data_IF_697614337406
#
_entry.id   IF_697614337406
#
_cell.length_a   1.000
_cell.length_b   1.000
_cell.length_c   1.000
_cell.angle_alpha   90.00
_cell.angle_beta   90.00
_cell.angle_gamma   90.00
#
_symmetry.space_group_name_H-M   'P 1'
#
loop_
_entity.id
_entity.type
_entity.pdbx_description
1 polymer ?
#
# COMPACT_ATOMS: atom_id res chain seq x y z
N UNK A 1 33.69 4.05 38.35
CA UNK A 1 34.02 3.13 38.00
C UNK A 1 32.67 2.44 38.13
N UNK A 2 32.19 2.40 36.72
CA UNK A 2 31.42 1.14 36.66
C UNK A 2 31.45 0.11 35.64
N UNK A 3 31.16 -1.41 35.71
CA UNK A 3 31.45 -2.45 34.96
C UNK A 3 30.92 -2.66 33.26
N UNK A 4 31.87 -3.05 32.76
CA UNK A 4 31.43 -4.05 31.73
C UNK A 4 31.14 -5.18 31.61
N UNK A 5 30.17 -5.54 32.15
CA UNK A 5 29.31 -6.88 31.66
C UNK A 5 29.64 -7.20 30.21
N UNK A 6 30.67 -7.96 29.71
CA UNK A 6 30.55 -8.41 28.56
C UNK A 6 29.53 -9.48 28.10
N UNK A 7 28.70 -9.37 27.39
CA UNK A 7 27.73 -10.49 27.01
C UNK A 7 28.54 -11.88 26.18
N UNK A 8 28.45 -12.63 26.92
CA UNK A 8 29.23 -13.90 26.25
C UNK A 8 27.89 -14.55 24.82
N UNK A 9 28.52 -14.44 23.68
CA UNK A 9 27.54 -14.85 22.67
C UNK A 9 27.63 -16.55 22.73
N UNK A 10 26.33 -16.87 23.59
CA UNK A 10 25.86 -18.54 24.10
C UNK A 10 25.61 -19.13 22.52
N UNK A 11 26.62 -19.63 21.79
CA UNK A 11 25.94 -20.95 20.41
C UNK A 11 24.29 -21.33 20.99
N UNK A 12 23.72 -20.46 19.63
CA UNK A 12 22.31 -21.26 19.56
C UNK A 12 22.27 -22.69 19.32
N UNK A 13 22.09 -23.64 20.40
CA UNK A 13 21.99 -25.31 19.97
C UNK A 13 20.27 -25.23 19.30
N UNK A 14 20.37 -25.77 18.45
CA UNK A 14 19.11 -25.98 17.34
C UNK A 14 18.91 -27.17 18.02
N UNK A 15 17.59 -27.27 18.79
CA UNK A 15 17.38 -28.64 19.28
C UNK A 15 16.62 -28.88 18.17
N UNK A 16 17.17 -30.42 17.51
CA UNK A 16 15.62 -30.76 16.71
C UNK A 16 14.98 -31.87 17.24
N UNK A 17 13.83 -30.81 16.99
CA UNK A 17 12.64 -32.26 18.40
C UNK A 17 12.90 -33.26 16.94
N UNK A 18 13.25 -34.19 17.53
CA UNK A 18 13.31 -35.84 16.52
C UNK A 18 11.65 -35.97 16.95
N UNK A 19 10.47 -35.95 15.60
CA UNK A 19 9.11 -36.46 15.75
C UNK A 19 9.62 -37.82 15.72
N UNK A 20 8.56 -38.37 16.36
CA UNK A 20 7.95 -39.71 15.89
C UNK A 20 7.71 -40.30 14.46
N UNK A 21 8.46 -40.96 13.81
CA UNK A 21 7.57 -41.00 11.92
C UNK A 21 6.26 -41.26 12.43
N UNK A 22 5.20 -40.53 11.85
CA UNK A 22 3.91 -40.44 11.54
C UNK A 22 3.54 -41.92 10.72
N UNK A 23 3.26 -42.58 12.01
CA UNK A 23 2.67 -44.24 12.18
C UNK A 23 1.60 -44.28 11.57
N UNK A 24 1.54 -44.42 10.43
CA UNK A 24 0.28 -44.53 9.04
C UNK A 24 -0.75 -45.27 9.31
N UNK A 25 -0.85 -46.12 11.08
CA UNK A 25 -1.70 -46.53 11.41
C UNK A 25 -3.32 -45.69 12.25
N UNK A 26 -3.29 -44.86 11.60
CA UNK A 26 -4.62 -44.28 11.28
C UNK A 26 -5.72 -45.03 10.73
N UNK A 27 -6.04 -46.25 11.08
CA UNK A 27 -7.33 -46.82 10.53
C UNK A 27 -8.23 -45.92 10.99
N UNK A 28 -9.03 -45.30 9.74
CA UNK A 28 -10.14 -44.92 10.04
C UNK A 28 -11.33 -46.44 10.34
N UNK A 29 -11.90 -46.10 11.29
CA UNK A 29 -13.07 -46.91 11.40
C UNK A 29 -14.18 -47.32 10.10
N UNK A 30 -14.01 -48.45 10.17
CA UNK A 30 -14.91 -48.93 9.05
C UNK A 30 -16.52 -48.25 8.63
N UNK A 31 -16.87 -47.73 9.82
CA UNK A 31 -18.48 -46.75 10.13
C UNK A 31 -18.31 -45.63 9.45
N UNK A 32 -16.96 -44.87 9.11
CA UNK A 32 -16.92 -44.00 8.13
C UNK A 32 -16.72 -44.14 6.88
N UNK A 33 -17.52 -45.33 6.48
CA UNK A 33 -17.27 -45.41 5.10
C UNK A 33 -18.90 -45.68 4.55
N UNK A 34 -19.65 -45.97 5.44
CA UNK A 34 -21.13 -45.68 5.37
C UNK A 34 -22.07 -44.48 5.75
N UNK A 35 -20.88 -43.52 5.99
CA UNK A 35 -21.71 -42.31 6.41
C UNK A 35 -20.59 -41.11 5.71
N UNK A 36 -20.27 -40.38 4.07
CA UNK A 36 -19.42 -40.13 3.84
C UNK A 36 -19.57 -38.79 4.19
N UNK A 37 -18.50 -37.78 4.62
CA UNK A 37 -18.30 -36.79 5.10
C UNK A 37 -19.52 -36.16 4.52
N UNK A 38 -19.96 -35.01 5.64
CA UNK A 38 -21.24 -34.52 4.28
C UNK A 38 -20.39 -33.30 3.68
N UNK A 39 -20.71 -33.31 2.49
CA UNK A 39 -19.83 -32.81 1.39
C UNK A 39 -20.16 -31.23 1.45
N UNK A 40 -19.12 -30.33 1.83
CA UNK A 40 -19.13 -29.13 1.52
C UNK A 40 -20.23 -28.61 0.89
N UNK A 41 -21.02 -27.91 1.41
CA UNK A 41 -21.83 -27.22 0.74
C UNK A 41 -21.07 -26.31 -0.27
N UNK A 42 -21.30 -25.74 -1.57
CA UNK A 42 -19.92 -25.19 -2.69
C UNK A 42 -20.70 -24.19 -2.44
N UNK A 43 -20.48 -23.10 -1.59
CA UNK A 43 -21.32 -21.38 -1.85
C UNK A 43 -20.90 -21.19 -2.92
N UNK A 44 -21.84 -20.55 -3.90
CA UNK A 44 -21.00 -19.94 -4.92
C UNK A 44 -20.82 -18.19 -4.67
N UNK A 45 -19.96 -18.07 -4.41
CA UNK A 45 -20.03 -16.47 -3.99
C UNK A 45 -20.17 -15.73 -5.21
N UNK A 46 -21.26 -14.85 -5.65
CA UNK A 46 -21.42 -14.24 -6.68
C UNK A 46 -20.38 -13.26 -7.35
N UNK A 47 -19.60 -13.71 -7.67
CA UNK A 47 -18.72 -12.53 -8.76
C UNK A 47 -19.41 -11.37 -8.50
N UNK A 48 -19.71 -9.99 -7.68
CA UNK A 48 -19.70 -9.24 -8.18
C UNK A 48 -18.57 -8.85 -8.85
N UNK A 49 -18.59 -8.07 -10.30
CA UNK A 49 -17.73 -7.58 -10.68
C UNK A 49 -17.74 -6.03 -10.34
N UNK A 50 -17.61 -5.92 -9.00
CA UNK A 50 -17.31 -4.77 -8.46
C UNK A 50 -16.19 -3.75 -9.55
N UNK A 51 -16.98 -2.88 -10.24
CA UNK A 51 -15.40 -2.05 -10.98
C UNK A 51 -14.51 -2.39 -10.62
N UNK A 52 -13.26 -2.66 -10.78
CA UNK A 52 -11.60 -2.97 -10.18
C UNK A 52 -11.42 -1.51 -10.73
N UNK A 53 -11.91 -0.44 -9.25
CA UNK A 53 -11.72 0.71 -8.99
C UNK A 53 -10.16 0.85 -8.79
N UNK A 54 -9.40 0.87 -10.01
CA UNK A 54 -8.08 1.33 -9.69
C UNK A 54 -7.82 2.41 -8.86
N UNK A 55 -8.15 2.24 -6.97
CA UNK A 55 -8.24 3.26 -6.39
C UNK A 55 -7.96 4.87 -6.71
N UNK A 56 -9.16 5.00 -6.98
CA UNK A 56 -9.87 6.43 -7.17
C UNK A 56 -10.53 6.70 -5.66
N UNK A 57 -9.63 6.89 -4.71
CA UNK A 57 -9.97 7.15 -3.11
C UNK A 57 -9.78 8.74 -3.22
N UNK A 58 -10.22 9.39 -5.04
CA UNK A 58 -9.94 11.09 -4.97
C UNK A 58 -10.66 12.01 -5.21
N UNK A 59 -11.49 11.20 -5.69
CA UNK A 59 -13.03 11.82 -6.07
C UNK A 59 -14.12 12.66 -5.12
N UNK A 60 -13.92 11.48 -4.04
CA UNK A 60 -15.04 12.02 -2.83
C UNK A 60 -14.62 12.82 -1.80
N UNK A 61 -13.16 13.34 -1.86
CA UNK A 61 -13.14 14.42 -0.70
C UNK A 61 -12.55 15.40 -1.36
N UNK A 62 -12.88 15.65 -2.97
CA UNK A 62 -13.17 16.91 -3.75
C UNK A 62 -13.90 18.06 -3.18
N UNK A 63 -15.29 17.31 -3.06
CA UNK A 63 -16.50 17.98 -3.04
C UNK A 63 -16.58 18.45 -1.69
N UNK A 64 -15.71 18.57 -0.62
CA UNK A 64 -15.60 18.84 0.49
C UNK A 64 -14.90 20.37 0.63
N UNK A 65 -14.18 20.50 -0.41
CA UNK A 65 -12.74 21.81 -0.37
C UNK A 65 -13.37 22.53 -0.53
N UNK A 66 -13.95 22.83 -1.45
CA UNK A 66 -14.67 24.27 -1.74
C UNK A 66 -13.63 24.81 -2.48
N UNK A 67 -12.75 24.47 -3.68
CA UNK A 67 -11.77 24.85 -4.23
C UNK A 67 -12.47 24.68 -5.85
N UNK A 68 -12.62 26.09 -6.29
CA UNK A 68 -13.06 25.82 -7.57
C UNK A 68 -12.18 25.20 -8.31
N UNK A 69 -13.06 24.63 -9.40
CA UNK A 69 -12.65 23.65 -10.50
C UNK A 69 -11.33 24.28 -11.39
N UNK A 70 -11.53 25.32 -11.97
CA UNK A 70 -10.50 26.03 -12.05
C UNK A 70 -8.81 26.39 -11.70
N UNK A 71 -9.55 26.56 -10.21
CA UNK A 71 -7.70 26.64 -9.54
C UNK A 71 -7.44 24.40 -9.37
N UNK A 72 -8.25 24.39 -8.92
CA UNK A 72 -7.56 22.43 -9.62
C UNK A 72 -6.87 22.67 -10.69
N UNK A 73 -7.57 22.88 -11.45
CA UNK A 73 -6.71 22.82 -13.28
C UNK A 73 -5.23 23.50 -12.58
N UNK A 74 -5.38 24.73 -12.71
CA UNK A 74 -3.94 25.47 -12.06
C UNK A 74 -2.88 25.08 -10.84
N UNK A 75 -3.92 24.37 -10.24
CA UNK A 75 -2.94 23.42 -9.21
C UNK A 75 -2.25 22.54 -9.83
N UNK A 76 -2.76 21.65 -10.28
CA UNK A 76 -2.68 20.48 -10.87
C UNK A 76 -1.31 20.60 -12.26
N UNK A 77 -1.71 21.90 -13.14
CA UNK A 77 -0.80 22.01 -14.06
C UNK A 77 0.94 22.34 -13.36
N UNK A 78 0.47 23.29 -11.94
CA UNK A 78 1.75 24.24 -11.11
C UNK A 78 3.12 22.32 -10.66
N UNK A 79 1.83 21.54 -10.03
CA UNK A 79 2.68 20.09 -9.41
C UNK A 79 2.40 19.33 -10.27
N UNK A 80 2.20 19.48 -11.96
CA UNK A 80 2.89 18.18 -13.04
C UNK A 80 4.52 19.28 -12.91
N UNK A 81 4.06 20.52 -12.85
CA UNK A 81 5.59 20.91 -13.30
C UNK A 81 6.76 20.78 -12.06
N UNK A 82 6.40 20.79 -11.00
CA UNK A 82 7.13 20.33 -9.66
C UNK A 82 7.91 19.18 -10.00
N UNK A 83 6.63 18.59 -10.59
CA UNK A 83 6.88 16.48 -10.44
C UNK A 83 8.13 16.84 -11.57
N UNK A 84 8.04 17.16 -12.62
CA UNK A 84 8.95 17.19 -13.53
C UNK A 84 10.40 17.61 -13.40
N UNK A 85 10.60 18.59 -12.31
CA UNK A 85 11.55 19.15 -11.85
C UNK A 85 12.28 18.53 -10.85
N UNK A 86 11.75 17.76 -9.84
CA UNK A 86 12.25 17.19 -8.51
C UNK A 86 11.90 16.06 -8.44
N UNK A 87 10.83 14.99 -9.20
CA UNK A 87 10.90 14.03 -9.06
C UNK A 87 11.14 13.34 -10.19
N UNK A 88 11.24 11.59 -10.00
CA UNK A 88 11.56 10.84 -10.98
C UNK A 88 10.41 10.50 -11.38
N UNK A 89 10.28 10.86 -12.70
CA UNK A 89 8.75 10.31 -13.65
C UNK A 89 8.70 8.83 -13.78
N UNK A 90 9.94 8.15 -13.82
CA UNK A 90 9.74 6.27 -14.23
C UNK A 90 9.75 5.86 -12.67
N UNK A 91 9.44 6.15 -11.48
CA UNK A 91 9.06 5.17 -10.39
C UNK A 91 7.80 6.20 -9.58
N UNK A 92 7.70 5.03 -8.55
CA UNK A 92 6.17 5.11 -8.50
C UNK A 92 6.38 5.85 -7.01
N UNK A 93 5.46 6.60 -6.39
CA UNK A 93 5.50 7.73 -5.44
C UNK A 93 5.97 7.11 -4.23
N UNK A 94 5.73 5.90 -3.34
CA UNK A 94 6.35 5.19 -2.66
C UNK A 94 8.09 4.65 -2.80
N UNK A 95 8.49 4.76 -4.09
CA UNK A 95 9.77 4.89 -4.20
C UNK A 95 10.30 6.13 -4.51
N UNK A 96 10.06 7.47 -4.48
CA UNK A 96 10.23 8.55 -4.40
C UNK A 96 11.48 8.78 -3.25
N UNK A 97 12.52 9.65 -3.07
CA UNK A 97 12.61 9.93 -2.01
C UNK A 97 11.79 11.20 -0.97
N UNK A 98 11.98 11.21 0.25
CA UNK A 98 11.49 11.78 1.17
C UNK A 98 11.33 13.33 1.20
N UNK A 99 12.48 13.79 1.17
CA UNK A 99 13.15 15.19 0.59
C UNK A 99 12.92 15.62 -0.39
N UNK A 100 12.89 14.82 -1.67
CA UNK A 100 11.97 15.29 -2.29
C UNK A 100 10.33 15.97 -2.84
N UNK A 101 9.85 14.86 -2.09
CA UNK A 101 8.36 15.44 -1.45
C UNK A 101 8.33 16.57 -1.29
N UNK A 102 8.93 16.58 0.08
CA UNK A 102 8.39 17.40 0.68
C UNK A 102 9.33 18.88 0.22
N UNK A 103 9.94 19.41 -0.89
CA UNK A 103 10.15 20.01 -1.25
C UNK A 103 9.24 20.84 -2.06
N UNK A 104 8.47 19.43 -3.23
CA UNK A 104 6.92 19.81 -3.66
C UNK A 104 6.06 20.30 -2.96
N UNK A 105 6.15 19.73 -1.73
CA UNK A 105 4.89 19.90 -0.25
C UNK A 105 5.29 21.47 0.13
N UNK A 106 6.24 21.66 0.22
CA UNK A 106 6.55 22.89 0.91
C UNK A 106 6.00 24.33 -0.54
N UNK A 107 6.67 24.10 -1.80
CA UNK A 107 6.98 25.23 -2.81
C UNK A 107 4.80 25.08 -3.17
N UNK A 108 4.41 23.32 -3.23
CA UNK A 108 2.96 24.20 -3.37
C UNK A 108 2.16 24.73 -2.29
N UNK A 109 2.54 24.48 -1.06
CA UNK A 109 1.60 25.38 0.18
C UNK A 109 2.70 26.96 -0.22
N UNK A 110 3.67 27.37 -0.51
CA UNK A 110 3.69 28.79 -0.64
C UNK A 110 3.19 29.25 -1.63
N UNK A 111 2.83 28.53 -2.73
CA UNK A 111 2.25 29.11 -3.78
C UNK A 111 0.69 29.15 -3.31
N UNK A 112 0.03 28.11 -2.84
CA UNK A 112 -1.40 28.31 -2.33
C UNK A 112 -1.59 27.48 -1.03
N UNK A 113 -1.81 29.24 -0.47
CA UNK A 113 -1.84 29.01 0.90
C UNK A 113 -3.07 27.73 1.64
N UNK A 114 -4.45 27.86 0.48
CA UNK A 114 -5.37 27.51 0.50
C UNK A 114 -5.02 25.26 1.08
N UNK A 115 -4.09 24.93 0.19
CA UNK A 115 -3.58 23.54 0.02
C UNK A 115 -2.37 23.30 1.42
N UNK A 116 -2.36 24.60 2.49
CA UNK A 116 -1.89 24.37 3.58
C UNK A 116 -2.58 23.21 4.64
N UNK A 117 -3.81 23.64 4.40
CA UNK A 117 -4.52 22.71 5.60
C UNK A 117 -5.20 21.26 4.61
N UNK A 118 -4.82 21.04 3.55
CA UNK A 118 -5.50 19.69 3.40
C UNK A 118 -4.10 19.08 1.81
N UNK A 119 -3.52 18.66 2.75
CA UNK A 119 -2.25 17.97 2.63
C UNK A 119 -2.20 16.48 1.90
N UNK A 120 -3.82 15.98 2.40
CA UNK A 120 -4.40 14.90 1.78
C UNK A 120 -4.20 14.91 0.16
N UNK A 121 -5.06 16.12 0.29
CA UNK A 121 -5.33 16.43 -1.76
C UNK A 121 -4.01 16.52 -2.30
N UNK A 122 -3.25 17.85 -2.00
CA UNK A 122 -1.90 17.75 -2.78
C UNK A 122 -0.87 15.83 -2.93
N UNK A 123 -1.06 15.17 -1.43
CA UNK A 123 -0.48 13.81 -2.33
C UNK A 123 -1.27 12.85 -2.90
N UNK A 124 -2.69 13.19 -2.71
CA UNK A 124 -3.56 12.42 -3.98
C UNK A 124 -3.10 13.05 -5.46
N UNK A 125 -2.93 14.60 -5.78
CA UNK A 125 -2.70 14.79 -6.83
C UNK A 125 -1.26 14.25 -7.28
N UNK A 126 -0.49 14.34 -6.53
CA UNK A 126 1.02 14.13 -7.31
C UNK A 126 1.02 12.71 -7.32
N UNK A 127 0.39 11.63 -6.63
CA UNK A 127 0.40 10.50 -6.75
C UNK A 127 -0.40 10.15 -8.02
N UNK A 128 -1.48 10.68 -8.25
CA UNK A 128 -2.39 10.32 -9.72
C UNK A 128 -1.45 11.12 -10.86
N UNK A 129 -0.97 12.71 -11.00
CA UNK A 129 0.20 12.77 -11.41
C UNK A 129 1.24 11.64 -12.24
N UNK A 130 1.85 11.02 -10.91
CA UNK A 130 2.80 10.10 -11.31
C UNK A 130 2.57 8.82 -11.85
N UNK A 131 1.26 8.03 -11.77
CA UNK A 131 0.61 7.49 -12.75
C UNK A 131 0.40 7.50 -13.93
N UNK A 132 0.20 8.78 -13.76
CA UNK A 132 -0.14 9.45 -15.66
C UNK A 132 0.67 9.19 -16.05
N UNK A 133 2.02 9.64 -15.86
CA UNK A 133 3.30 9.84 -16.47
C UNK A 133 3.98 8.66 -17.08
N UNK A 134 3.88 7.39 -15.80
CA UNK A 134 3.96 5.84 -15.73
C UNK A 134 3.48 5.64 -16.98
N UNK A 135 2.16 5.85 -17.48
CA UNK A 135 1.08 4.92 -18.66
C UNK A 135 1.28 5.68 -20.11
N UNK A 136 1.95 6.62 -19.94
CA UNK A 136 2.11 7.82 -21.24
C UNK A 136 3.83 6.99 -21.44
N UNK A 137 4.55 6.54 -21.36
CA UNK A 137 5.97 5.92 -21.72
C UNK A 137 5.76 4.70 -21.99
N UNK A 138 4.84 4.23 -22.08
CA UNK A 138 4.44 2.36 -22.63
C UNK A 138 4.21 2.51 -24.05
#
# INVERSE_FOLDING_TARGET
>A
MPCTCARVPSKRIRIQCHYPPLTLRAKFSPERLLTPPPSPLKTKFPLVEVPREGSCENETQLAESGISNDELSDIQVFIRSLIKDHLKAKVCFSKQSTSALDAVFEEAKEKYACLQKKHELVVGIVRQELRRQNTATK
#
